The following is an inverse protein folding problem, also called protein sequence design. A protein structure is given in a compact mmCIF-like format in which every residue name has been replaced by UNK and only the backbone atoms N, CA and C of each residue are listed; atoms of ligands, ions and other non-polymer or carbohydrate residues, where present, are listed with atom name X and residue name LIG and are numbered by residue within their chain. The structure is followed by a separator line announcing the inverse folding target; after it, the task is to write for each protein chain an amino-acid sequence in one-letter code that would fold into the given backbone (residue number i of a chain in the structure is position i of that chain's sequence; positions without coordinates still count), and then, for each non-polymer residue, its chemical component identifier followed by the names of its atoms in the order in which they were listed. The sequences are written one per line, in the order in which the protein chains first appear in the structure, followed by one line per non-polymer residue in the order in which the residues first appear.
data_IF_600551321841
#
_entry.id   IF_600551321841
#
_cell.length_a   1.000
_cell.length_b   1.000
_cell.length_c   1.000
_cell.angle_alpha   90.00
_cell.angle_beta   90.00
_cell.angle_gamma   90.00
#
_symmetry.space_group_name_H-M   'P 1'
#
loop_
_entity.id
_entity.type
_entity.pdbx_description
1 polymer ?
#
# COMPACT_ATOMS: atom_id res chain seq x y z
N UNK A 1 11.67 35.95 5.83
CA UNK A 1 11.15 34.44 4.78
C UNK A 1 9.80 34.25 3.87
N UNK A 2 9.24 35.90 3.40
CA UNK A 2 8.06 36.05 1.82
C UNK A 2 8.60 35.70 0.62
N UNK A 3 9.83 35.73 0.53
CA UNK A 3 10.15 35.71 -0.94
C UNK A 3 10.27 34.29 -1.86
N UNK A 4 10.22 33.64 -1.41
CA UNK A 4 10.40 32.01 -1.54
C UNK A 4 8.98 31.66 -2.35
N UNK A 5 7.43 32.12 -1.44
CA UNK A 5 6.25 31.55 -1.64
C UNK A 5 5.83 32.39 -2.93
N UNK A 6 6.38 33.71 -2.87
CA UNK A 6 6.58 34.85 -4.06
C UNK A 6 7.26 34.22 -5.30
N UNK A 7 7.94 33.69 -5.02
CA UNK A 7 8.81 32.79 -6.18
C UNK A 7 8.18 32.02 -6.83
N UNK A 8 7.55 31.19 -6.34
CA UNK A 8 6.84 29.97 -6.71
C UNK A 8 5.77 30.56 -7.17
N UNK A 9 4.97 31.14 -6.83
CA UNK A 9 3.63 31.84 -7.14
C UNK A 9 3.89 32.99 -8.41
N UNK A 10 4.87 33.34 -8.61
CA UNK A 10 5.32 34.05 -9.83
C UNK A 10 5.75 33.29 -11.47
N UNK A 11 6.35 32.11 -11.14
CA UNK A 11 6.71 30.94 -11.90
C UNK A 11 6.00 30.20 -12.14
N UNK A 12 4.67 30.50 -11.81
CA UNK A 12 3.60 29.45 -12.05
C UNK A 12 3.44 27.82 -11.70
N UNK A 13 4.50 27.64 -10.85
CA UNK A 13 5.31 26.25 -11.11
C UNK A 13 3.95 25.40 -9.93
N UNK A 14 3.39 25.98 -9.01
CA UNK A 14 1.94 25.59 -8.85
C UNK A 14 0.97 24.89 -9.34
N UNK A 15 1.02 25.51 -10.95
CA UNK A 15 0.13 24.52 -11.96
C UNK A 15 0.94 23.41 -12.59
N UNK A 16 1.94 23.37 -12.41
CA UNK A 16 2.95 22.19 -13.20
C UNK A 16 2.58 21.16 -12.09
N UNK A 17 3.15 21.59 -10.70
CA UNK A 17 2.23 20.25 -9.79
C UNK A 17 0.71 20.25 -9.60
N UNK A 18 0.00 21.01 -10.03
CA UNK A 18 -1.42 20.50 -10.17
C UNK A 18 -1.56 19.43 -11.20
N UNK A 19 -0.93 19.76 -12.07
CA UNK A 19 -1.18 19.16 -13.32
C UNK A 19 -0.53 17.64 -13.26
N UNK A 20 0.72 17.66 -12.35
CA UNK A 20 1.44 16.72 -12.45
C UNK A 20 0.33 15.88 -11.64
N UNK A 21 0.17 16.09 -10.17
CA UNK A 21 -0.57 15.60 -9.56
C UNK A 21 -2.11 14.91 -10.19
N UNK A 22 -2.70 15.79 -11.30
CA UNK A 22 -3.91 15.10 -11.78
C UNK A 22 -3.67 14.04 -12.82
N UNK A 23 -2.22 14.03 -13.72
CA UNK A 23 -1.97 13.55 -14.46
C UNK A 23 -1.67 12.10 -13.39
N UNK A 24 -0.95 12.34 -12.11
CA UNK A 24 -0.32 11.20 -12.04
C UNK A 24 -1.62 10.25 -11.70
N UNK A 25 -2.59 10.67 -10.96
CA UNK A 25 -3.82 10.29 -10.49
C UNK A 25 -4.51 9.63 -11.05
N UNK A 26 -4.63 10.08 -12.48
CA UNK A 26 -5.35 9.52 -13.65
C UNK A 26 -4.26 8.47 -13.85
N UNK A 27 -3.16 8.57 -14.02
CA UNK A 27 -2.45 7.27 -14.48
C UNK A 27 -2.49 6.01 -13.05
N UNK A 28 -2.36 6.42 -11.78
CA UNK A 28 -2.71 5.42 -10.84
C UNK A 28 -4.41 4.60 -10.68
N UNK A 29 -5.26 5.82 -11.45
CA UNK A 29 -6.41 4.90 -11.28
C UNK A 29 -6.69 4.13 -12.70
N UNK A 30 -6.06 4.78 -13.71
CA UNK A 30 -6.08 3.54 -14.88
C UNK A 30 -5.09 2.56 -14.42
N UNK A 31 -4.22 2.20 -13.84
CA UNK A 31 -3.12 1.16 -13.81
C UNK A 31 -3.88 0.32 -12.47
N UNK A 32 -4.94 0.59 -11.57
CA UNK A 32 -5.41 0.28 -10.66
C UNK A 32 -6.86 -1.04 -11.03
N UNK A 33 -7.18 -0.30 -12.37
CA UNK A 33 -8.57 -1.25 -12.98
C UNK A 33 -7.78 -2.01 -14.01
N UNK A 34 -6.62 -1.53 -14.61
CA UNK A 34 -5.89 -1.89 -15.97
C UNK A 34 -5.13 -3.28 -15.88
N UNK A 35 -4.28 -3.31 -14.30
CA UNK A 35 -3.72 -4.04 -13.83
C UNK A 35 -3.89 -5.89 -13.54
N UNK A 36 -5.36 -5.40 -12.65
CA UNK A 36 -5.75 -6.73 -12.17
C UNK A 36 -6.74 -7.24 -13.22
N UNK A 37 -7.13 -6.48 -14.41
CA UNK A 37 -7.17 -7.12 -15.56
C UNK A 37 -6.53 -7.87 -16.24
N UNK A 38 -5.26 -7.64 -15.87
CA UNK A 38 -3.85 -8.43 -16.81
C UNK A 38 -3.19 -9.39 -15.73
N UNK A 39 -3.89 -9.85 -14.45
CA UNK A 39 -3.78 -10.79 -13.69
C UNK A 39 -2.25 -9.72 -13.31
N UNK A 40 -1.97 -9.02 -13.51
CA UNK A 40 -0.54 -8.31 -12.94
C UNK A 40 0.00 -8.83 -11.80
N UNK A 41 0.68 -8.52 -11.50
CA UNK A 41 1.15 -8.47 -9.70
C UNK A 41 1.06 -7.58 -9.02
N UNK A 42 0.67 -7.33 -7.84
CA UNK A 42 0.36 -6.55 -6.91
C UNK A 42 1.87 -5.16 -6.73
N UNK A 43 3.17 -5.90 -7.05
CA UNK A 43 4.26 -5.11 -7.35
C UNK A 43 4.57 -4.17 -8.51
N UNK A 44 3.63 -4.37 -9.51
CA UNK A 44 3.85 -3.54 -10.64
C UNK A 44 2.93 -2.04 -10.64
N UNK A 45 2.05 -2.18 -9.74
CA UNK A 45 1.45 -0.70 -9.17
C UNK A 45 2.37 -0.52 -8.70
N UNK A 46 3.11 -0.44 -7.51
CA UNK A 46 4.14 0.11 -6.55
C UNK A 46 5.06 0.26 -7.35
N UNK A 47 5.46 -0.16 -8.68
CA UNK A 47 6.73 0.33 -9.25
C UNK A 47 6.16 1.58 -10.26
N UNK A 48 5.19 1.37 -10.21
CA UNK A 48 4.28 2.85 -10.85
C UNK A 48 4.27 4.18 -10.06
N UNK A 49 3.46 3.91 -8.35
CA UNK A 49 3.38 4.58 -7.98
C UNK A 49 5.29 5.29 -7.46
N UNK A 50 6.51 4.58 -7.13
CA UNK A 50 7.49 4.99 -7.17
C UNK A 50 8.18 5.70 -8.40
N UNK A 51 7.43 5.29 -9.39
CA UNK A 51 7.98 6.12 -10.41
C UNK A 51 7.35 7.44 -10.46
N UNK A 52 6.09 7.40 -10.22
CA UNK A 52 5.54 9.14 -10.55
C UNK A 52 6.14 9.79 -9.19
N UNK A 53 6.30 9.03 -7.78
CA UNK A 53 6.75 9.59 -6.90
C UNK A 53 8.56 10.21 -7.38
N UNK A 54 9.47 9.86 -7.72
CA UNK A 54 10.48 10.27 -7.94
C UNK A 54 10.85 11.02 -9.54
N UNK A 55 9.23 10.70 -10.32
CA UNK A 55 9.31 11.58 -11.40
C UNK A 55 8.66 13.18 -10.78
N UNK A 56 7.97 13.28 -9.99
CA UNK A 56 7.80 14.93 -9.32
C UNK A 56 8.52 15.30 -8.77
N UNK A 57 9.99 15.31 -8.65
CA UNK A 57 10.90 15.96 -8.07
C UNK A 57 11.37 16.85 -9.26
N UNK A 58 11.73 15.73 -10.17
CA UNK A 58 12.10 16.12 -12.07
C UNK A 58 11.30 17.05 -12.71
N UNK A 59 9.89 16.42 -12.52
CA UNK A 59 8.93 17.62 -13.42
C UNK A 59 9.23 18.98 -12.56
N UNK A 60 9.15 19.41 -11.17
CA UNK A 60 9.31 20.71 -10.66
C UNK A 60 10.44 20.97 -10.92
N UNK A 61 11.95 20.32 -11.19
CA UNK A 61 13.17 20.79 -11.42
C UNK A 61 12.91 21.49 -13.12
N UNK A 62 12.07 20.75 -13.68
CA UNK A 62 12.03 21.00 -15.81
C UNK A 62 11.35 22.35 -15.67
N UNK A 63 9.92 22.12 -15.01
CA UNK A 63 9.17 23.21 -14.79
C UNK A 63 9.62 24.46 -14.17
N UNK A 64 10.85 24.23 -13.42
CA UNK A 64 11.67 25.41 -12.57
C UNK A 64 12.77 26.13 -14.09
N UNK A 65 13.65 24.80 -14.42
CA UNK A 65 14.80 25.34 -15.33
C UNK A 65 13.69 25.99 -16.56
N UNK A 66 12.12 25.22 -17.30
CA UNK A 66 11.85 26.12 -18.61
C UNK A 66 11.09 26.65 -18.20
N UNK A 67 10.69 27.80 -18.28
CA UNK A 67 9.61 28.73 -18.33
C UNK A 67 8.99 28.60 -19.62
N UNK A 68 7.82 27.37 -19.17
CA UNK A 68 6.93 27.17 -20.50
C UNK A 68 5.48 27.71 -20.77
N UNK A 69 5.83 29.11 -20.88
CA UNK A 69 4.61 30.20 -21.92
C UNK A 69 4.57 29.81 -23.13
N UNK A 70 3.55 29.92 -23.54
CA UNK A 70 3.00 29.72 -24.87
C UNK A 70 3.52 30.68 -26.14
N UNK A 71 4.91 31.07 -25.96
CA UNK A 71 5.21 32.36 -27.09
C UNK A 71 6.23 31.61 -27.51
N UNK A 72 7.17 30.56 -26.59
CA UNK A 72 8.40 30.21 -27.34
C UNK A 72 9.62 30.51 -26.11
N UNK A 73 10.34 29.44 -26.02
CA UNK A 73 11.35 29.75 -25.28
C UNK A 73 12.41 31.39 -25.40
N UNK A 74 12.28 31.94 -24.97
CA UNK A 74 13.09 33.24 -24.73
C UNK A 74 13.40 33.55 -23.25
N UNK A 75 14.67 32.93 -23.01
CA UNK A 75 15.53 33.92 -22.24
C UNK A 75 14.94 34.99 -21.51
N UNK A 76 14.62 35.44 -20.97
CA UNK A 76 14.74 37.04 -20.19
C UNK A 76 15.72 36.84 -19.62
N UNK A 77 16.48 38.48 -20.36
CA UNK A 77 17.84 39.40 -19.78
C UNK A 77 17.85 39.74 -18.49
N UNK A 78 18.92 39.42 -17.73
CA UNK A 78 19.50 39.82 -16.28
C UNK A 78 19.28 41.19 -15.68
N UNK A 79 18.61 41.20 -15.11
CA UNK A 79 18.82 42.88 -14.20
C UNK A 79 19.23 42.21 -12.55
N UNK A 80 20.65 42.12 -12.75
CA UNK A 80 21.34 42.14 -11.03
C UNK A 80 20.12 41.50 -9.82
N UNK A 81 20.85 40.10 -9.87
CA UNK A 81 20.78 39.37 -8.24
C UNK A 81 21.90 38.19 -8.23
N UNK A 82 22.63 38.29 -7.04
CA UNK A 82 23.61 37.65 -6.90
C UNK A 82 22.96 36.06 -6.88
N UNK A 83 24.15 35.68 -7.76
CA UNK A 83 23.90 33.95 -8.45
C UNK A 83 24.10 33.11 -7.56
N UNK A 84 24.30 33.25 -6.35
CA UNK A 84 24.87 32.35 -5.12
C UNK A 84 23.42 32.05 -4.41
N UNK A 85 22.60 33.05 -4.46
CA UNK A 85 21.21 32.47 -3.97
C UNK A 85 19.83 32.06 -4.81
N UNK A 86 20.39 32.15 -6.01
CA UNK A 86 19.84 31.15 -7.10
C UNK A 86 19.80 29.61 -6.83
N UNK A 87 21.37 29.34 -6.58
CA UNK A 87 21.68 27.99 -7.05
C UNK A 87 21.48 27.81 -5.70
N UNK A 88 21.22 28.11 -4.35
CA UNK A 88 20.61 27.28 -3.15
C UNK A 88 19.42 26.88 -3.18
N UNK A 89 18.88 28.21 -3.36
CA UNK A 89 17.12 27.30 -3.55
C UNK A 89 16.81 26.87 -4.14
N UNK A 90 17.45 26.47 -5.51
CA UNK A 90 17.38 25.38 -6.77
C UNK A 90 17.73 23.88 -5.62
N UNK A 91 19.14 23.68 -4.79
CA UNK A 91 19.02 22.69 -4.47
C UNK A 91 18.02 22.68 -2.81
N UNK A 92 17.78 23.14 -2.01
CA UNK A 92 16.72 23.76 -1.15
C UNK A 92 15.53 23.22 -2.16
N UNK A 93 14.85 23.03 -3.24
CA UNK A 93 13.59 22.80 -3.82
C UNK A 93 13.79 20.99 -3.90
N UNK A 94 15.10 20.60 -4.79
CA UNK A 94 15.56 19.08 -4.80
C UNK A 94 15.74 18.40 -3.53
N UNK A 95 16.34 19.24 -2.30
CA UNK A 95 16.35 18.50 -1.47
C UNK A 95 15.05 17.98 -0.66
N UNK A 96 14.01 19.52 -0.47
CA UNK A 96 12.99 19.17 -0.10
C UNK A 96 11.56 18.34 -1.03
N UNK A 97 11.59 18.06 -2.35
CA UNK A 97 10.96 17.21 -3.27
C UNK A 97 11.68 16.32 -3.15
N UNK A 98 12.87 15.53 -2.89
CA UNK A 98 13.62 14.48 -2.63
C UNK A 98 12.90 13.90 -1.30
N UNK A 99 13.23 14.72 -0.24
CA UNK A 99 12.60 14.19 1.67
C UNK A 99 11.07 13.89 1.50
N UNK A 100 10.25 14.46 0.95
CA UNK A 100 8.90 14.70 0.49
C UNK A 100 8.80 13.33 0.15
N UNK A 101 9.49 13.32 -1.29
CA UNK A 101 9.19 11.99 -1.98
C UNK A 101 9.45 10.23 -1.73
N UNK A 102 10.63 10.67 -0.81
CA UNK A 102 11.01 10.07 0.42
C UNK A 102 10.05 9.41 1.51
N UNK A 103 10.02 10.30 2.03
CA UNK A 103 9.06 9.61 3.42
C UNK A 103 8.06 9.65 3.12
N UNK A 104 6.99 10.12 1.93
CA UNK A 104 6.06 9.44 1.29
C UNK A 104 5.89 8.05 0.63
N UNK A 105 6.81 7.89 -0.04
CA UNK A 105 7.45 6.35 -0.50
C UNK A 105 7.48 5.55 0.76
N UNK A 106 8.04 5.97 2.00
CA UNK A 106 8.48 5.33 3.26
C UNK A 106 7.31 5.23 4.04
N UNK A 107 6.13 5.59 3.71
CA UNK A 107 5.32 6.02 4.49
C UNK A 107 3.58 5.27 3.72
N UNK A 108 3.44 5.63 2.52
CA UNK A 108 2.44 4.91 1.39
C UNK A 108 3.06 3.81 1.47
N UNK A 109 4.31 2.98 1.07
CA UNK A 109 4.69 1.54 0.54
C UNK A 109 3.97 0.67 1.16
N UNK A 110 4.69 1.04 2.85
CA UNK A 110 3.92 -0.46 3.61
C UNK A 110 2.52 -0.22 4.02
N UNK A 111 1.63 0.50 3.31
CA UNK A 111 -0.31 0.82 4.03
C UNK A 111 -0.50 0.19 2.68
N UNK A 112 -0.12 0.47 1.10
CA UNK A 112 -0.47 0.05 0.17
C UNK A 112 -0.04 -1.72 0.30
N UNK A 113 0.70 -2.32 0.71
CA UNK A 113 1.00 -3.84 1.16
C UNK A 113 0.17 -4.48 2.41
N UNK A 114 -0.27 -3.64 3.09
CA UNK A 114 -1.43 -3.95 4.33
C UNK A 114 -2.47 -3.87 3.66
N UNK A 115 -3.27 -4.00 2.39
CA UNK A 115 -4.56 -3.85 2.36
C UNK A 115 -4.54 -5.20 2.18
N UNK A 116 -4.66 -5.98 2.98
CA UNK A 116 -5.50 -6.87 3.42
C UNK A 116 -5.01 -7.98 2.44
N UNK A 117 -4.06 -8.75 2.61
CA UNK A 117 -4.25 -10.30 2.47
C UNK A 117 -4.52 -10.80 3.62
N UNK A 118 -6.04 -10.87 3.89
CA UNK A 118 -6.48 -12.14 4.79
C UNK A 118 -6.10 -13.09 4.38
N UNK A 119 -4.88 -13.59 4.86
CA UNK A 119 -4.41 -14.98 4.97
C UNK A 119 -5.71 -15.83 5.02
N UNK A 120 -6.53 -16.10 4.17
CA UNK A 120 -7.87 -16.95 3.89
C UNK A 120 -7.64 -18.10 5.32
N UNK A 121 -8.18 -17.87 6.19
CA UNK A 121 -7.53 -18.95 7.72
C UNK A 121 -8.64 -19.35 8.34
N UNK A 122 -8.36 -20.70 8.33
CA UNK A 122 -9.57 -21.14 8.59
C UNK A 122 -9.09 -22.21 10.07
N UNK A 123 -9.76 -22.21 10.77
CA UNK A 123 -9.65 -23.07 12.19
C UNK A 123 -11.10 -23.89 12.92
N UNK A 124 -10.93 -25.10 12.53
CA UNK A 124 -11.57 -26.38 13.00
C UNK A 124 -11.86 -25.92 14.37
N UNK A 125 -12.69 -25.79 14.98
CA UNK A 125 -12.91 -26.52 16.99
C UNK A 125 -13.19 -27.75 16.86
N UNK A 126 -12.77 -28.41 17.89
CA UNK A 126 -13.45 -29.37 18.37
C UNK A 126 -14.62 -29.62 18.24
N UNK A 127 -15.55 -30.76 17.41
CA UNK A 127 -16.84 -30.52 17.97
C UNK A 127 -17.65 -31.28 19.23
N UNK A 128 -18.24 -31.11 19.60
CA UNK A 128 -19.09 -31.58 20.86
C UNK A 128 -19.55 -32.72 20.45
N UNK A 129 -19.34 -33.69 21.76
CA UNK A 129 -20.44 -35.06 21.59
C UNK A 129 -21.09 -34.81 22.28
N UNK A 130 -22.76 -34.59 21.51
CA UNK A 130 -23.34 -34.82 22.58
C UNK A 130 -24.59 -35.86 23.04
N UNK A 131 -23.74 -37.11 22.70
CA UNK A 131 -23.95 -38.46 23.12
C UNK A 131 -23.77 -38.89 24.36
N UNK A 132 -24.09 -39.61 25.17
CA UNK A 132 -23.65 -40.25 26.73
C UNK A 132 -22.65 -41.07 25.99
N UNK A 133 -22.54 -41.75 25.11
CA UNK A 133 -21.23 -42.64 24.82
C UNK A 133 -20.03 -42.28 24.40
N UNK A 134 -19.18 -42.74 25.01
CA UNK A 134 -17.57 -42.61 24.85
C UNK A 134 -17.38 -42.98 23.27
N UNK A 135 -17.63 -43.98 22.38
CA UNK A 135 -17.44 -44.05 21.19
C UNK A 135 -17.91 -43.05 20.09
N UNK A 136 -18.96 -42.08 20.77
CA UNK A 136 -19.36 -41.11 19.62
C UNK A 136 -18.32 -40.01 19.65
N UNK A 137 -17.52 -39.93 20.72
CA UNK A 137 -16.11 -39.00 20.85
C UNK A 137 -15.00 -39.34 20.07
N UNK A 138 -14.72 -40.70 19.51
CA UNK A 138 -14.08 -40.73 18.80
C UNK A 138 -14.34 -40.30 17.28
N UNK A 139 -16.24 -40.54 16.84
CA UNK A 139 -16.67 -40.25 15.88
C UNK A 139 -16.75 -38.41 15.09
N UNK A 140 -17.05 -37.68 16.32
CA UNK A 140 -16.83 -36.42 16.47
C UNK A 140 -15.35 -36.05 15.95
N UNK A 141 -14.63 -36.54 16.63
CA UNK A 141 -12.67 -36.62 16.14
C UNK A 141 -12.21 -36.60 14.82
N UNK A 142 -12.91 -37.97 14.25
CA UNK A 142 -12.92 -38.04 12.53
C UNK A 142 -13.82 -37.55 12.28
N UNK A 143 -15.22 -37.15 12.47
CA UNK A 143 -15.41 -35.78 11.34
C UNK A 143 -14.70 -34.61 11.19
N UNK A 144 -13.98 -34.23 12.26
CA UNK A 144 -13.41 -33.02 12.46
C UNK A 144 -11.72 -33.10 11.78
N UNK A 145 -11.57 -34.45 12.36
CA UNK A 145 -10.21 -34.44 10.94
C UNK A 145 -10.51 -34.69 9.10
N UNK A 146 -11.27 -35.41 8.93
CA UNK A 146 -12.07 -35.03 7.79
C UNK A 146 -12.23 -33.99 7.00
N UNK A 147 -12.77 -33.19 7.82
CA UNK A 147 -13.01 -31.74 7.09
C UNK A 147 -11.70 -30.67 7.16
N UNK A 148 -11.27 -31.01 7.89
CA UNK A 148 -9.44 -30.60 8.41
C UNK A 148 -8.99 -30.82 6.62
N UNK A 149 -9.05 -32.29 6.77
CA UNK A 149 -8.25 -32.47 5.68
C UNK A 149 -8.87 -32.22 4.01
N UNK A 150 -10.26 -32.11 3.99
CA UNK A 150 -10.67 -31.64 2.93
C UNK A 150 -10.67 -30.08 2.63
N UNK A 151 -10.61 -29.24 3.84
CA UNK A 151 -9.90 -27.71 3.64
C UNK A 151 -8.40 -27.92 3.23
N UNK A 152 -7.85 -28.64 4.12
CA UNK A 152 -6.04 -28.57 3.33
C UNK A 152 -5.91 -28.70 2.10
N UNK A 153 -6.78 -29.45 1.18
CA UNK A 153 -6.58 -29.15 -0.41
C UNK A 153 -7.09 -28.24 -0.78
N UNK A 154 -7.11 -26.90 -0.32
CA UNK A 154 -7.39 -25.35 -0.81
C UNK A 154 -6.20 -25.15 -0.90
N UNK A 155 -5.40 -24.94 -1.69
CA UNK A 155 -4.27 -24.61 -1.71
C UNK A 155 -3.84 -22.99 -1.26
N UNK A 156 -4.63 -22.15 -1.66
CA UNK A 156 -5.00 -20.30 -1.02
C UNK A 156 -5.04 -20.65 0.48
N UNK A 157 -5.93 -21.63 1.08
CA UNK A 157 -6.32 -21.83 2.46
C UNK A 157 -5.18 -22.38 3.04
N UNK A 158 -5.11 -21.50 4.45
CA UNK A 158 -4.04 -21.81 5.92
C UNK A 158 -5.05 -22.57 6.69
N UNK A 159 -4.91 -23.68 6.63
CA UNK A 159 -5.84 -24.30 7.04
C UNK A 159 -5.10 -25.02 8.62
N UNK A 160 -5.51 -24.23 9.91
CA UNK A 160 -5.05 -24.56 11.27
C UNK A 160 -5.23 -26.39 11.85
N UNK A 161 -3.83 -26.73 12.26
CA UNK A 161 -4.23 -28.25 12.77
C UNK A 161 -4.27 -28.82 13.64
N UNK A 162 -5.73 -29.57 13.85
CA UNK A 162 -6.06 -30.42 15.03
C UNK A 162 -5.34 -30.36 16.47
N UNK A 163 -4.14 -30.45 16.54
CA UNK A 163 -3.29 -30.56 17.47
C UNK A 163 -3.20 -29.11 18.08
N UNK A 164 -3.49 -27.76 17.01
CA UNK A 164 -3.17 -26.62 17.60
C UNK A 164 -5.07 -26.00 18.40
N UNK A 165 -6.28 -26.55 17.92
CA UNK A 165 -7.19 -26.52 18.69
C UNK A 165 -8.15 -27.30 19.72
N UNK A 166 -7.09 -28.63 20.04
CA UNK A 166 -7.51 -29.36 21.03
C UNK A 166 -7.72 -28.25 22.21
N UNK A 167 -7.01 -28.12 22.67
CA UNK A 167 -6.97 -27.03 24.14
C UNK A 167 -7.94 -26.36 24.37
N UNK A 168 -9.12 -25.81 23.04
CA UNK A 168 -10.23 -25.06 23.57
C UNK A 168 -11.37 -25.99 23.08
N UNK A 169 -11.25 -27.41 23.18
CA UNK A 169 -12.11 -28.66 23.57
C UNK A 169 -13.27 -27.92 24.82
N UNK A 170 -14.45 -28.36 24.78
CA UNK A 170 -15.48 -28.13 25.66
C UNK A 170 -15.10 -26.66 26.72
N UNK A 171 -14.75 -25.54 25.78
CA UNK A 171 -14.22 -24.15 26.63
C UNK A 171 -15.31 -23.54 26.20
N UNK A 172 -16.19 -22.98 26.92
CA UNK A 172 -17.35 -21.87 26.51
C UNK A 172 -16.46 -20.76 26.45
N UNK A 173 -15.19 -20.31 25.27
CA UNK A 173 -14.28 -19.19 25.81
C UNK A 173 -15.47 -18.55 24.61
N UNK A 174 -14.88 -17.04 24.13
CA UNK A 174 -15.58 -16.23 23.11
C UNK A 174 -14.58 -16.56 21.94
N UNK A 175 -15.86 -16.82 20.94
CA UNK A 175 -14.74 -17.38 19.57
C UNK A 175 -13.87 -16.50 19.10
N UNK A 176 -14.01 -15.20 18.97
CA UNK A 176 -13.44 -14.26 18.85
C UNK A 176 -12.21 -14.22 19.54
N UNK A 177 -11.81 -14.68 20.54
CA UNK A 177 -10.45 -14.84 21.10
C UNK A 177 -9.86 -15.71 21.22
N UNK A 178 -10.42 -16.81 20.72
CA UNK A 178 -9.80 -17.66 19.98
C UNK A 178 -9.18 -18.03 18.41
N UNK A 179 -10.24 -16.95 18.08
CA UNK A 179 -9.68 -16.84 16.32
C UNK A 179 -8.45 -15.63 16.56
N UNK A 180 -8.28 -14.91 17.42
CA UNK A 180 -7.22 -13.84 17.95
C UNK A 180 -6.01 -14.88 18.28
N UNK A 181 -5.98 -15.98 18.82
CA UNK A 181 -5.03 -16.12 19.33
C UNK A 181 -4.42 -17.68 18.85
N UNK A 182 -5.06 -18.12 17.86
CA UNK A 182 -4.84 -18.71 16.52
C UNK A 182 -4.13 -17.92 15.71
N UNK A 183 -4.47 -16.91 15.32
CA UNK A 183 -4.25 -15.72 14.43
C UNK A 183 -5.31 -16.28 13.09
N UNK A 184 -6.40 -16.60 13.37
CA UNK A 184 -7.27 -16.64 12.23
C UNK A 184 -8.04 -15.94 11.35
N UNK A 185 -8.82 -15.70 10.40
CA UNK A 185 -9.94 -14.87 9.71
C UNK A 185 -11.31 -15.68 10.22
N UNK A 186 -11.86 -17.13 10.14
CA UNK A 186 -12.75 -17.63 10.70
C UNK A 186 -12.29 -19.00 11.64
N UNK A 187 -13.41 -19.14 12.14
CA UNK A 187 -13.84 -20.50 13.21
C UNK A 187 -15.05 -20.92 12.68
#
# INVERSE_FOLDING_TARGET
MSGFFEEVKRRKVYRVAAAYIIGAGGTIQLASAAFPAWELPNWTLRLVIVLLLVGFPIALILAWAFDVTLQGIRATPSVAAPRTHRRRNVIMLVATGVIVSAIAGFFLLPRISSAHKIDKSIAVLPFENLSDEKENAYFADGIQDDVLTNLSKIGDLKVISRTSVMPYRGKASNVREIAKALGVATI
#
